data_IF_827039593646
#
_entry.id   IF_827039593646
#
_cell.length_a   1.000
_cell.length_b   1.000
_cell.length_c   1.000
_cell.angle_alpha   90.00
_cell.angle_beta   90.00
_cell.angle_gamma   90.00
#
_symmetry.space_group_name_H-M   'P 1'
#
loop_
_entity.id
_entity.type
_entity.pdbx_description
1 polymer ?
#
# COMPACT_ATOMS: atom_id res chain seq x y z
N UNK A 1 3.30 34.84 33.55
CA UNK A 1 4.03 33.84 32.80
C UNK A 1 2.54 33.31 31.44
N UNK A 2 3.47 34.28 30.62
CA UNK A 2 2.84 34.02 29.34
C UNK A 2 2.94 32.12 28.63
N UNK A 3 2.10 31.88 28.25
CA UNK A 3 1.98 30.15 27.76
C UNK A 3 2.74 30.88 26.03
N UNK A 4 3.63 30.31 26.01
CA UNK A 4 4.19 30.48 24.14
C UNK A 4 3.07 29.24 24.02
N UNK A 5 2.52 29.87 22.85
CA UNK A 5 1.96 28.80 21.94
C UNK A 5 2.71 27.72 21.28
N UNK A 6 2.77 26.76 20.71
CA UNK A 6 3.01 25.28 20.16
C UNK A 6 3.74 25.63 19.10
N UNK A 7 3.02 26.42 18.21
CA UNK A 7 3.78 27.14 16.64
C UNK A 7 5.29 28.07 17.00
N UNK A 8 5.46 28.56 18.24
CA UNK A 8 6.62 29.60 18.35
C UNK A 8 7.79 28.50 18.82
N UNK A 9 6.93 27.54 19.43
CA UNK A 9 8.23 26.42 20.15
C UNK A 9 8.92 25.88 18.61
N UNK A 10 7.64 24.93 17.48
CA UNK A 10 8.13 24.53 16.65
C UNK A 10 8.90 25.27 15.52
N UNK A 11 9.36 26.69 16.06
CA UNK A 11 10.11 27.38 14.81
C UNK A 11 11.05 27.65 15.65
N UNK A 12 11.54 27.54 16.57
CA UNK A 12 12.35 28.06 17.48
C UNK A 12 13.13 26.84 17.66
N UNK A 13 12.94 25.46 17.43
CA UNK A 13 12.99 24.44 17.28
C UNK A 13 13.83 23.90 15.68
N UNK A 14 12.91 24.54 14.85
CA UNK A 14 13.63 24.38 13.24
C UNK A 14 15.14 25.53 13.47
N UNK A 15 14.85 26.46 13.64
CA UNK A 15 16.14 27.63 13.56
C UNK A 15 17.56 26.90 14.65
N UNK A 16 16.75 26.17 15.71
CA UNK A 16 18.26 25.64 16.23
C UNK A 16 18.98 24.73 15.55
N UNK A 17 18.35 24.24 14.83
CA UNK A 17 18.71 23.04 13.71
C UNK A 17 19.57 23.34 12.80
N UNK A 18 19.19 24.52 12.55
CA UNK A 18 19.81 25.04 10.58
C UNK A 18 21.27 26.07 11.07
N UNK A 19 21.36 26.32 12.35
CA UNK A 19 22.34 26.81 13.03
C UNK A 19 24.21 25.75 12.94
N UNK A 20 24.31 25.01 11.86
CA UNK A 20 25.75 23.87 12.40
C UNK A 20 26.48 23.89 10.57
N UNK A 21 27.14 24.73 10.38
CA UNK A 21 28.38 24.87 9.52
C UNK A 21 28.90 23.88 8.81
N UNK A 22 29.02 23.35 7.96
CA UNK A 22 29.55 21.97 7.39
C UNK A 22 31.04 21.92 7.21
N UNK A 23 31.79 21.42 8.28
CA UNK A 23 33.12 21.18 7.91
C UNK A 23 33.20 19.70 7.13
N UNK A 24 34.12 19.70 6.12
CA UNK A 24 34.47 19.02 4.87
C UNK A 24 35.25 17.33 5.87
N UNK A 25 34.11 16.47 5.41
CA UNK A 25 35.22 15.21 5.17
C UNK A 25 34.11 13.78 4.16
N UNK A 26 34.47 13.53 3.18
CA UNK A 26 33.81 12.96 2.48
C UNK A 26 34.87 11.55 2.88
N UNK A 27 33.93 10.13 2.14
CA UNK A 27 32.90 10.22 1.76
C UNK A 27 32.13 8.67 2.30
N UNK A 28 30.93 8.69 2.54
CA UNK A 28 29.86 7.99 3.44
C UNK A 28 28.80 7.97 4.03
N UNK A 29 28.11 7.44 2.85
CA UNK A 29 26.64 6.52 3.54
C UNK A 29 25.87 7.82 3.48
N UNK A 30 24.85 8.42 3.29
CA UNK A 30 23.40 8.82 3.31
C UNK A 30 22.75 9.61 2.80
N UNK A 31 22.26 8.86 1.71
CA UNK A 31 21.20 9.10 0.45
C UNK A 31 19.78 9.33 1.68
N UNK A 32 18.63 10.25 0.70
CA UNK A 32 17.80 10.85 1.27
C UNK A 32 16.55 9.76 1.63
N UNK A 33 15.67 10.56 2.57
CA UNK A 33 14.45 9.25 3.23
C UNK A 33 13.70 9.59 1.74
N UNK A 34 13.72 8.76 1.05
CA UNK A 34 12.62 9.28 -0.31
C UNK A 34 12.74 8.10 -1.49
N UNK A 35 12.11 7.30 -1.63
CA UNK A 35 12.20 6.09 -2.98
C UNK A 35 13.24 5.03 -1.99
N UNK A 36 12.32 4.26 -1.93
CA UNK A 36 13.08 2.40 -1.83
C UNK A 36 12.43 2.05 -3.25
N UNK A 37 13.23 2.52 -4.39
CA UNK A 37 13.67 1.68 -5.41
C UNK A 37 14.27 1.02 -5.16
N UNK A 38 14.04 -0.16 -4.81
CA UNK A 38 15.02 -1.19 -4.31
C UNK A 38 15.80 -1.40 -5.78
N UNK A 39 17.20 -1.19 -5.63
CA UNK A 39 17.82 -1.95 -6.80
C UNK A 39 17.53 -3.22 -6.59
N UNK A 40 17.18 -3.66 -7.57
CA UNK A 40 16.85 -5.43 -6.78
C UNK A 40 18.56 -5.95 -7.50
N UNK A 41 19.28 -5.75 -6.05
CA UNK A 41 20.54 -6.91 -6.41
C UNK A 41 20.16 -8.13 -6.33
N UNK A 42 20.45 -9.16 -7.34
CA UNK A 42 19.95 -10.20 -7.78
C UNK A 42 19.84 -10.45 -6.53
N UNK A 43 18.93 -12.34 -5.81
CA UNK A 43 18.61 -12.59 -4.93
C UNK A 43 20.13 -13.61 -4.88
N UNK A 44 20.13 -13.65 -3.61
CA UNK A 44 21.39 -14.60 -3.24
C UNK A 44 20.94 -15.73 -3.07
N UNK A 45 21.56 -17.58 -3.71
CA UNK A 45 21.22 -17.91 -3.71
C UNK A 45 21.06 -18.65 -2.38
N UNK A 46 19.44 -19.11 -2.68
CA UNK A 46 18.84 -19.51 -0.96
C UNK A 46 17.80 -18.51 -0.57
N UNK A 47 17.55 -16.94 -0.69
CA UNK A 47 16.76 -16.50 -0.65
C UNK A 47 15.71 -16.73 -1.23
N UNK A 48 14.22 -17.06 -0.40
CA UNK A 48 12.82 -17.05 -1.32
C UNK A 48 12.80 -15.60 -1.93
N UNK A 49 12.23 -15.38 -3.05
CA UNK A 49 11.91 -14.41 -3.31
C UNK A 49 10.27 -13.82 -3.55
N UNK A 50 9.88 -13.42 -1.91
CA UNK A 50 8.83 -12.85 -1.51
C UNK A 50 7.96 -12.89 -3.18
N UNK A 51 6.70 -13.45 -2.58
CA UNK A 51 5.93 -13.86 -4.16
C UNK A 51 5.14 -12.31 -4.46
N UNK A 52 5.21 -11.69 -4.17
CA UNK A 52 4.47 -10.32 -4.54
C UNK A 52 5.69 -9.62 -6.09
N UNK A 53 7.17 -10.16 -5.67
CA UNK A 53 7.74 -9.95 -6.63
C UNK A 53 7.56 -10.27 -8.08
N UNK A 54 7.35 -11.57 -7.83
CA UNK A 54 6.76 -12.45 -9.25
C UNK A 54 5.42 -11.48 -9.96
N UNK A 55 4.59 -10.30 -9.32
CA UNK A 55 3.75 -10.27 -10.17
C UNK A 55 4.11 -8.69 -10.71
N UNK A 56 2.99 -8.29 -11.74
CA UNK A 56 3.65 -7.35 -12.60
C UNK A 56 2.50 -6.05 -11.80
N UNK A 57 3.12 -4.91 -11.71
CA UNK A 57 2.57 -3.69 -11.52
C UNK A 57 1.49 -3.02 -12.38
N UNK A 58 0.23 -3.12 -12.12
CA UNK A 58 -1.24 -2.43 -12.62
C UNK A 58 -1.48 -1.10 -11.57
N UNK A 59 -1.74 -0.12 -12.56
CA UNK A 59 -2.83 0.96 -11.88
C UNK A 59 -3.98 0.73 -11.65
N UNK A 60 -4.39 0.89 -10.84
CA UNK A 60 -6.23 0.86 -11.06
C UNK A 60 -7.02 1.84 -10.19
N UNK A 61 -8.03 2.30 -10.52
CA UNK A 61 -9.14 3.10 -10.51
C UNK A 61 -10.25 2.48 -9.92
N UNK A 62 -10.09 2.14 -8.28
CA UNK A 62 -11.47 2.67 -7.80
C UNK A 62 -12.56 3.30 -7.12
N UNK A 63 -13.90 3.33 -7.41
CA UNK A 63 -14.52 4.13 -6.02
C UNK A 63 -13.90 3.94 -4.81
N UNK A 64 -14.93 5.44 -4.11
CA UNK A 64 -14.16 5.18 -2.48
C UNK A 64 -15.18 3.91 -1.89
N UNK A 65 -16.32 3.74 -2.07
CA UNK A 65 -17.07 3.15 -2.00
C UNK A 65 -16.64 1.11 -1.74
N UNK A 66 -15.73 0.89 -2.89
CA UNK A 66 -14.54 -0.15 -3.19
C UNK A 66 -13.68 -0.54 -2.81
N UNK A 67 -12.95 0.45 -2.11
CA UNK A 67 -12.03 1.38 -1.56
C UNK A 67 -11.82 0.41 0.05
N UNK A 68 -13.46 1.37 0.46
CA UNK A 68 -13.92 1.19 1.95
C UNK A 68 -13.87 0.14 2.22
N UNK A 69 -15.01 -0.65 1.59
CA UNK A 69 -15.52 -2.31 1.45
C UNK A 69 -13.94 -2.84 1.72
N UNK A 70 -13.15 -3.09 1.04
CA UNK A 70 -12.09 -4.06 0.48
C UNK A 70 -10.97 -3.86 2.03
N UNK A 71 -11.01 -2.65 2.09
CA UNK A 71 -9.81 -2.55 3.57
C UNK A 71 -11.00 -3.00 4.57
N UNK A 72 -11.86 -3.04 4.80
CA UNK A 72 -12.89 -3.64 5.85
C UNK A 72 -12.58 -4.81 5.89
N UNK A 73 -13.26 -5.66 4.58
CA UNK A 73 -12.99 -7.13 4.49
C UNK A 73 -11.43 -7.70 4.58
N UNK A 74 -10.28 -7.00 4.28
CA UNK A 74 -8.76 -7.35 4.67
C UNK A 74 -8.69 -7.29 6.28
N UNK A 75 -9.52 -6.86 6.73
CA UNK A 75 -8.92 -5.89 8.39
C UNK A 75 -9.93 -7.40 9.09
N UNK A 76 -10.89 -7.80 8.69
CA UNK A 76 -11.91 -8.72 9.14
C UNK A 76 -10.91 -10.14 8.78
N UNK A 77 -10.95 -10.68 7.39
CA UNK A 77 -10.13 -11.87 7.66
C UNK A 77 -8.99 -12.32 8.09
N UNK A 78 -7.98 -11.06 8.32
CA UNK A 78 -6.83 -11.36 8.60
C UNK A 78 -7.21 -11.48 10.69
N UNK A 79 -8.19 -10.86 10.78
CA UNK A 79 -8.27 -11.30 12.15
C UNK A 79 -8.96 -12.18 12.78
N UNK A 80 -9.78 -12.48 11.86
CA UNK A 80 -10.26 -14.17 11.80
C UNK A 80 -9.34 -15.08 11.95
N UNK A 81 -8.36 -14.91 10.97
CA UNK A 81 -6.84 -15.84 10.83
C UNK A 81 -6.15 -15.55 11.94
N UNK A 82 -6.28 -14.83 12.84
CA UNK A 82 -5.41 -14.60 14.37
C UNK A 82 -3.97 -14.91 13.93
N UNK A 83 -3.50 -14.22 12.62
CA UNK A 83 -1.95 -14.50 12.13
C UNK A 83 -2.01 -15.23 11.60
N UNK A 84 -2.74 -16.54 11.09
CA UNK A 84 -2.27 -17.84 10.42
C UNK A 84 -1.97 -17.59 8.86
N UNK A 85 -0.98 -17.59 8.59
CA UNK A 85 -0.43 -17.60 6.79
C UNK A 85 -0.47 -16.17 6.45
N UNK A 86 -0.44 -16.28 5.20
CA UNK A 86 0.10 -14.74 4.74
C UNK A 86 -0.92 -13.67 4.90
N UNK A 87 -0.49 -12.21 4.96
CA UNK A 87 -1.49 -11.68 5.40
C UNK A 87 -2.04 -10.99 4.25
N UNK A 88 -3.35 -10.39 4.11
CA UNK A 88 -4.43 -10.76 3.19
C UNK A 88 -4.31 -8.98 3.08
N UNK A 89 -4.04 -8.59 1.82
CA UNK A 89 -4.41 -7.10 1.63
C UNK A 89 -5.29 -6.78 0.50
N UNK A 90 -5.38 -5.58 -0.18
CA UNK A 90 -6.61 -5.52 -1.02
C UNK A 90 -6.10 -5.79 -2.22
N UNK A 91 -4.67 -5.62 -2.40
CA UNK A 91 -3.97 -6.82 -3.84
C UNK A 91 -4.21 -7.92 -3.48
N UNK A 92 -4.50 -8.30 -2.64
CA UNK A 92 -4.93 -9.92 -2.69
C UNK A 92 -5.88 -9.94 -2.54
N UNK A 93 -7.19 -9.18 -2.49
CA UNK A 93 -8.40 -9.62 -2.40
C UNK A 93 -9.04 -9.31 -4.50
N UNK A 94 -8.09 -8.34 -5.29
CA UNK A 94 -7.81 -7.79 -5.92
C UNK A 94 -7.76 -9.01 -6.82
N UNK A 95 -6.73 -9.61 -6.89
CA UNK A 95 -6.18 -11.09 -7.84
C UNK A 95 -6.86 -11.89 -7.51
N UNK A 96 -7.54 -12.23 -6.52
CA UNK A 96 -8.77 -13.08 -6.16
C UNK A 96 -10.07 -12.86 -7.16
N UNK A 97 -10.25 -11.84 -7.16
CA UNK A 97 -11.44 -10.96 -7.51
C UNK A 97 -11.48 -11.35 -9.48
N UNK A 98 -10.23 -10.68 -10.01
CA UNK A 98 -9.67 -11.41 -10.99
C UNK A 98 -9.79 -12.44 -11.15
N UNK A 99 -9.07 -13.50 -11.05
CA UNK A 99 -8.92 -14.76 -11.15
C UNK A 99 -11.18 -15.60 -11.06
N UNK A 100 -12.05 -14.57 -9.91
CA UNK A 100 -13.15 -15.26 -10.12
C UNK A 100 -13.84 -15.01 -11.50
N UNK A 101 -13.85 -13.17 -11.26
CA UNK A 101 -14.01 -12.62 -13.04
C UNK A 101 -13.43 -13.48 -14.57
N UNK A 102 -12.37 -13.92 -14.53
CA UNK A 102 -11.91 -14.71 -15.41
C UNK A 102 -12.33 -16.49 -15.67
N UNK A 103 -12.74 -16.48 -14.61
CA UNK A 103 -13.15 -17.79 -14.58
C UNK A 103 -14.66 -17.67 -15.13
N UNK A 104 -15.54 -16.65 -15.22
CA UNK A 104 -16.50 -16.37 -15.57
C UNK A 104 -16.37 -16.21 -17.15
N UNK A 105 -16.79 -17.09 -18.28
CA UNK A 105 -16.92 -17.19 -19.34
C UNK A 105 -17.72 -15.28 -20.12
N UNK A 106 -17.13 -14.86 -21.28
CA UNK A 106 -17.10 -13.63 -22.18
C UNK A 106 -19.13 -13.26 -21.86
N UNK A 107 -19.65 -14.08 -22.24
CA UNK A 107 -21.29 -13.95 -22.08
C UNK A 107 -21.51 -13.83 -21.16
N UNK A 108 -21.27 -14.07 -20.09
CA UNK A 108 -22.02 -13.72 -18.58
C UNK A 108 -20.75 -12.49 -17.93
N UNK A 109 -19.97 -12.46 -18.59
CA UNK A 109 -19.14 -10.89 -18.01
C UNK A 109 -19.73 -9.69 -19.18
N UNK A 110 -20.28 -10.08 -19.68
CA UNK A 110 -21.32 -9.16 -20.90
C UNK A 110 -22.40 -8.63 -20.50
N UNK A 111 -22.71 -10.04 -19.88
CA UNK A 111 -24.45 -9.57 -19.55
C UNK A 111 -23.98 -8.49 -17.92
N UNK A 112 -22.90 -9.03 -16.88
CA UNK A 112 -23.14 -8.73 -15.90
C UNK A 112 -22.85 -6.75 -15.95
N UNK A 113 -22.15 -6.28 -17.33
CA UNK A 113 -21.45 -5.09 -18.15
C UNK A 113 -23.02 -4.33 -18.42
N UNK A 114 -23.99 -4.85 -18.68
CA UNK A 114 -25.42 -4.50 -19.88
C UNK A 114 -26.11 -4.28 -18.58
N UNK A 115 -25.99 -5.03 -16.82
CA UNK A 115 -27.05 -4.75 -15.69
C UNK A 115 -26.07 -3.62 -14.98
N UNK A 116 -25.02 -3.28 -15.30
CA UNK A 116 -24.35 -2.20 -14.47
C UNK A 116 -23.57 -2.88 -13.20
N UNK A 117 -23.36 -4.52 -13.13
CA UNK A 117 -22.94 -5.37 -12.10
C UNK A 117 -23.46 -4.81 -10.86
N UNK A 118 -23.04 -5.91 -9.81
CA UNK A 118 -23.31 -5.61 -8.40
C UNK A 118 -22.54 -4.67 -7.75
N UNK A 119 -23.84 -3.30 -6.78
CA UNK A 119 -23.32 -2.48 -6.25
C UNK A 119 -22.91 -2.98 -4.78
N UNK A 120 -21.67 -2.73 -4.08
CA UNK A 120 -21.65 -3.12 -2.76
C UNK A 120 -22.82 -2.61 -1.79
N UNK A 121 -23.53 -3.10 -1.19
CA UNK A 121 -24.94 -3.11 -0.83
C UNK A 121 -26.44 -3.52 -1.48
N UNK A 122 -26.37 -3.81 -2.58
CA UNK A 122 -27.49 -4.59 -2.87
C UNK A 122 -27.85 -5.75 -2.56
N UNK A 123 -26.77 -6.68 -1.76
CA UNK A 123 -27.55 -7.88 -0.99
C UNK A 123 -28.26 -7.61 0.02
N UNK A 124 -29.53 -8.06 0.08
CA UNK A 124 -30.35 -7.99 0.97
C UNK A 124 -30.79 -9.03 1.66
#
# INVERSE_FOLDING_TARGET
MKRKRLSELVREEIASQEMTPPEAASPGAASPPGEHQGDLAAPSPGERVPPYLTYVRKECRLRPDQLDALTALARRLNRERRGRGERITENTLLRLAADLLLSLGEEEVARLLEKGGPRVGDSL
#
